data_IF_506957993679
#
_entry.id   IF_506957993679
#
_cell.length_a   1.000
_cell.length_b   1.000
_cell.length_c   1.000
_cell.angle_alpha   90.00
_cell.angle_beta   90.00
_cell.angle_gamma   90.00
#
_symmetry.space_group_name_H-M   'P 1'
#
loop_
_entity.id
_entity.type
_entity.pdbx_description
1 polymer ?
#
# COMPACT_ATOMS: atom_id res chain seq x y z
N UNK A 1 18.23 3.79 3.50
CA UNK A 1 17.29 4.47 4.14
C UNK A 1 15.91 3.00 3.21
N UNK A 2 15.05 2.51 3.99
CA UNK A 2 14.19 2.10 2.91
C UNK A 2 13.08 2.90 2.87
N UNK A 3 12.52 3.21 1.68
CA UNK A 3 11.69 4.45 1.08
C UNK A 3 10.59 3.48 0.49
N UNK A 4 9.68 4.27 0.43
CA UNK A 4 7.78 3.73 -0.71
C UNK A 4 7.73 4.85 -0.65
N UNK A 5 6.45 5.04 -1.71
CA UNK A 5 6.01 6.05 -2.28
C UNK A 5 4.58 4.42 -2.23
N UNK A 6 3.29 4.85 -2.39
CA UNK A 6 2.06 3.80 -2.59
C UNK A 6 0.35 4.61 -2.14
N UNK A 7 -0.79 4.04 -2.06
CA UNK A 7 -1.63 3.92 -1.61
C UNK A 7 -1.40 3.30 -0.23
N UNK A 8 -2.08 4.57 0.85
CA UNK A 8 -2.02 3.98 2.41
C UNK A 8 -3.38 3.82 3.28
N UNK A 9 -3.88 2.82 3.76
CA UNK A 9 -5.21 2.98 4.23
C UNK A 9 -4.53 3.30 5.88
N UNK A 10 -5.99 3.68 6.81
CA UNK A 10 -5.62 3.25 8.12
C UNK A 10 -5.82 1.57 9.01
N UNK A 11 -5.37 1.75 9.59
CA UNK A 11 -5.21 -0.01 10.27
C UNK A 11 -6.64 -0.63 10.73
N UNK A 12 -7.83 0.35 10.60
CA UNK A 12 -9.19 -0.11 11.51
C UNK A 12 -9.95 -0.04 10.01
N UNK A 13 -9.61 0.33 9.17
CA UNK A 13 -10.43 1.10 8.07
C UNK A 13 -9.92 -0.50 6.60
N UNK A 14 -8.79 -1.11 6.84
CA UNK A 14 -8.30 -2.09 5.62
C UNK A 14 -8.65 -3.38 5.99
N UNK A 15 -9.35 -3.94 4.63
CA UNK A 15 -9.35 -5.39 5.05
C UNK A 15 -8.17 -6.02 3.76
N UNK A 16 -7.45 -6.93 4.50
CA UNK A 16 -6.28 -7.38 3.67
C UNK A 16 -7.16 -8.83 2.42
N UNK A 17 -7.26 -8.38 1.11
CA UNK A 17 -7.87 -8.67 0.37
C UNK A 17 -7.05 -10.28 0.12
N UNK A 18 -8.11 -11.20 -0.04
CA UNK A 18 -7.91 -12.80 -0.01
C UNK A 18 -7.04 -12.89 -1.30
N UNK A 19 -7.10 -12.39 -2.49
CA UNK A 19 -6.30 -12.50 -3.35
C UNK A 19 -5.72 -11.59 -4.14
N UNK A 20 -5.02 -11.24 -5.15
CA UNK A 20 -4.71 -10.22 -6.24
C UNK A 20 -5.75 -9.81 -6.48
N UNK A 21 -6.15 -10.60 -7.66
CA UNK A 21 -7.35 -10.13 -8.19
C UNK A 21 -8.65 -9.09 -7.12
N UNK A 22 -8.40 -9.58 -6.03
CA UNK A 22 -9.51 -8.79 -5.19
C UNK A 22 -8.94 -7.65 -4.67
N UNK A 23 -7.95 -7.77 -4.58
CA UNK A 23 -6.79 -5.93 -4.72
C UNK A 23 -7.30 -5.18 -5.65
N UNK A 24 -6.84 -5.92 -7.05
CA UNK A 24 -6.78 -5.03 -8.48
C UNK A 24 -8.59 -4.62 -8.02
N UNK A 25 -9.69 -5.34 -7.86
CA UNK A 25 -10.62 -5.17 -8.07
C UNK A 25 -11.24 -3.20 -6.68
N UNK A 26 -11.07 -4.34 -5.76
CA UNK A 26 -11.00 -3.14 -4.72
C UNK A 26 -10.42 -2.04 -5.08
N UNK A 27 -9.08 -1.76 -4.97
CA UNK A 27 -8.59 -0.85 -5.67
C UNK A 27 -8.40 -0.23 -6.59
N UNK A 28 -9.33 -0.71 -7.69
CA UNK A 28 -9.86 0.03 -9.01
C UNK A 28 -8.08 -0.07 -10.21
N UNK A 29 -7.18 -1.04 -9.61
CA UNK A 29 -5.68 -0.90 -10.29
C UNK A 29 -6.03 -1.26 -11.78
N UNK A 30 -7.18 -1.40 -12.49
CA UNK A 30 -7.36 -2.17 -13.77
C UNK A 30 -7.41 -0.83 -14.81
N UNK A 31 -6.88 0.13 -14.79
CA UNK A 31 -6.93 1.46 -15.33
C UNK A 31 -6.32 1.26 -16.48
N UNK A 32 -5.82 1.74 -18.16
CA UNK A 32 -5.09 1.53 -18.48
C UNK A 32 -3.72 1.86 -19.05
N UNK A 33 -2.99 1.21 -18.81
CA UNK A 33 -1.30 1.38 -18.63
C UNK A 33 -0.61 1.05 -16.99
N UNK A 34 -2.10 -0.11 -16.49
CA UNK A 34 -1.35 -0.08 -15.43
C UNK A 34 -0.41 -1.53 -15.44
N UNK A 35 0.92 -1.58 -14.11
CA UNK A 35 1.86 -1.74 -14.00
C UNK A 35 1.87 -3.07 -13.38
N UNK A 36 0.03 -3.07 -12.08
CA UNK A 36 -0.59 -4.08 -11.36
C UNK A 36 -0.77 -5.44 -12.20
N UNK A 37 -0.94 -6.53 -11.83
CA UNK A 37 -1.15 -7.80 -12.09
C UNK A 37 -2.13 -8.90 -11.22
N UNK A 38 -3.27 -9.45 -11.30
CA UNK A 38 -3.66 -10.30 -10.66
C UNK A 38 -3.19 -11.59 -10.79
N UNK A 39 -2.10 -12.13 -11.14
CA UNK A 39 -1.66 -13.21 -11.42
C UNK A 39 0.00 -13.18 -10.57
N UNK A 40 -0.19 -11.71 -10.01
CA UNK A 40 1.27 -11.18 -9.30
C UNK A 40 1.19 -11.43 -7.47
N UNK A 41 1.88 -11.49 -6.92
CA UNK A 41 1.52 -11.34 -5.13
C UNK A 41 1.72 -10.17 -5.29
N UNK A 42 1.62 -9.45 -3.87
CA UNK A 42 1.48 -8.20 -3.17
C UNK A 42 1.79 -8.36 -1.80
N UNK A 43 2.64 -7.28 -1.73
CA UNK A 43 2.98 -6.81 -0.29
C UNK A 43 2.14 -5.64 0.27
N UNK A 44 2.03 -5.97 1.81
CA UNK A 44 1.37 -5.00 2.43
C UNK A 44 2.53 -5.11 3.86
N UNK A 45 2.35 -3.46 4.19
CA UNK A 45 3.31 -3.11 5.06
C UNK A 45 3.07 -2.37 5.58
N UNK A 46 2.90 -2.52 7.31
CA UNK A 46 2.29 -1.80 8.42
C UNK A 46 3.16 -1.42 9.24
N UNK A 47 2.92 -0.13 9.29
CA UNK A 47 3.91 0.52 10.16
C UNK A 47 3.20 1.68 10.96
N UNK A 48 3.65 2.87 12.32
CA UNK A 48 3.52 3.67 12.97
C UNK A 48 3.89 4.96 12.12
N UNK A 49 2.63 5.49 11.55
CA UNK A 49 2.90 6.93 11.66
C UNK A 49 2.10 7.99 12.37
N UNK A 50 2.90 8.76 12.99
CA UNK A 50 2.35 9.87 14.33
C UNK A 50 1.66 11.21 13.75
N UNK A 51 1.48 11.58 12.46
CA UNK A 51 1.32 12.36 11.81
C UNK A 51 1.19 12.31 9.83
N UNK A 52 0.08 11.25 9.79
CA UNK A 52 0.35 11.32 8.07
C UNK A 52 -0.37 12.03 7.50
N UNK A 53 0.76 12.86 6.83
CA UNK A 53 0.23 13.54 5.66
C UNK A 53 -0.10 13.08 4.44
N UNK A 54 -1.91 12.47 4.73
CA UNK A 54 -2.25 12.11 4.28
C UNK A 54 -3.04 13.24 3.09
N UNK A 55 -2.92 13.31 1.68
CA UNK A 55 -3.60 14.23 0.57
C UNK A 55 -4.84 12.94 0.43
N UNK A 56 -5.89 13.74 0.70
CA UNK A 56 -7.23 13.42 -0.43
C UNK A 56 -6.85 13.64 -1.68
N UNK A 57 -7.26 12.59 -2.28
CA UNK A 57 -7.59 13.39 -4.04
C UNK A 57 -7.91 14.05 -4.57
N UNK A 58 -8.77 14.87 -3.61
CA UNK A 58 -9.77 16.37 -3.51
C UNK A 58 -9.20 17.44 -4.53
N UNK A 59 -7.83 17.56 -4.33
CA UNK A 59 -7.22 19.08 -4.40
C UNK A 59 -6.20 19.46 -5.25
N UNK A 60 -6.04 18.28 -5.85
CA UNK A 60 -5.01 18.35 -7.34
C UNK A 60 -6.10 18.17 -8.58
N UNK A 61 -5.37 19.21 -9.21
CA UNK A 61 -6.49 19.73 -10.64
C UNK A 61 -5.93 18.40 -11.63
N UNK A 62 -7.01 17.77 -12.25
CA UNK A 62 -6.61 16.69 -12.80
C UNK A 62 -6.32 16.85 -14.58
N UNK A 63 -4.91 17.36 -14.15
CA UNK A 63 -4.29 17.60 -15.45
C UNK A 63 -4.09 16.34 -15.91
N UNK A 64 -4.79 15.51 -17.08
CA UNK A 64 -4.24 14.60 -17.96
C UNK A 64 -3.70 13.40 -17.17
N UNK A 65 -4.60 13.32 -16.01
CA UNK A 65 -4.07 12.17 -15.16
C UNK A 65 -4.93 10.43 -15.12
N UNK A 66 -4.49 9.72 -16.16
CA UNK A 66 -5.57 8.38 -16.48
C UNK A 66 -5.60 7.82 -14.98
N UNK A 67 -5.51 7.87 -13.74
CA UNK A 67 -5.78 7.19 -12.84
C UNK A 67 -7.42 6.88 -12.37
N UNK A 68 -8.13 5.65 -11.79
CA UNK A 68 -9.16 5.54 -11.53
C UNK A 68 -9.83 6.41 -10.59
N UNK A 69 -10.09 7.75 -10.61
CA UNK A 69 -10.48 8.73 -9.56
C UNK A 69 -12.30 8.65 -9.23
N UNK A 70 -12.89 8.31 -8.40
CA UNK A 70 -14.42 8.88 -8.24
C UNK A 70 -14.44 9.90 -7.89
N UNK A 71 -13.82 11.18 -7.71
CA UNK A 71 -13.67 12.33 -7.18
C UNK A 71 -14.69 12.54 -5.97
N UNK A 72 -14.47 11.08 -5.17
CA UNK A 72 -15.04 10.93 -3.62
C UNK A 72 -14.03 10.65 -2.61
N UNK A 73 -12.62 11.03 -2.98
CA UNK A 73 -11.71 10.29 -1.89
C UNK A 73 -11.72 9.05 -1.76
N UNK A 74 -12.37 8.09 -2.81
CA UNK A 74 -12.67 6.74 -2.41
C UNK A 74 -12.18 5.80 -3.55
N UNK A 75 -11.92 4.53 -3.75
CA UNK A 75 -11.53 3.96 -5.09
C UNK A 75 -12.82 3.08 -4.15
N UNK A 76 -13.75 3.01 -5.45
CA UNK A 76 -15.19 2.00 -4.97
C UNK A 76 -14.86 0.97 -5.74
N UNK A 77 -14.85 -0.23 -5.71
CA UNK A 77 -15.32 -1.65 -6.23
C UNK A 77 -16.23 -1.83 -6.53
N UNK A 78 -17.61 -2.78 -7.28
CA UNK A 78 -18.41 -3.26 -7.45
C UNK A 78 -18.73 -3.89 -5.99
N UNK A 79 -17.71 -3.89 -4.98
CA UNK A 79 -17.99 -4.79 -3.91
C UNK A 79 -17.62 -4.08 -2.73
N UNK A 80 -16.73 -3.15 -2.56
CA UNK A 80 -16.56 -2.01 -1.42
C UNK A 80 -16.00 -0.87 -1.81
N UNK A 81 -15.86 -0.11 -1.04
CA UNK A 81 -15.23 1.22 -0.92
C UNK A 81 -14.13 1.32 0.29
N UNK A 82 -13.30 1.96 -0.77
CA UNK A 82 -11.70 2.29 0.17
C UNK A 82 -11.82 3.71 0.20
N UNK A 83 -11.27 4.26 1.47
CA UNK A 83 -10.47 5.68 1.13
C UNK A 83 -9.54 5.88 -0.04
N UNK A 84 -9.36 6.66 -0.28
CA UNK A 84 -8.28 6.66 -1.19
C UNK A 84 -7.04 7.95 -0.65
N UNK A 85 -6.02 6.89 -0.01
CA UNK A 85 -5.18 7.91 0.71
C UNK A 85 -3.40 7.70 0.02
N UNK A 86 -3.65 8.67 -0.97
CA UNK A 86 -1.83 8.82 -1.97
C UNK A 86 -1.16 9.85 -0.21
N UNK A 87 -0.22 8.66 0.02
CA UNK A 87 0.97 9.56 0.84
C UNK A 87 2.22 10.13 -0.48
N UNK A 88 2.05 11.26 -0.51
CA UNK A 88 3.05 12.17 -1.35
C UNK A 88 4.39 12.21 -0.53
N UNK A 89 4.22 12.00 0.76
CA UNK A 89 5.50 12.31 1.76
C UNK A 89 6.37 10.61 1.34
N UNK A 90 7.23 10.75 1.80
CA UNK A 90 7.99 9.37 1.40
C UNK A 90 8.23 8.77 3.11
N UNK A 91 7.56 7.83 3.00
CA UNK A 91 7.66 6.64 4.30
C UNK A 91 8.65 6.65 5.16
N UNK A 92 9.07 7.29 6.19
CA UNK A 92 10.20 6.85 7.33
C UNK A 92 9.92 5.34 8.04
N UNK A 93 10.23 4.15 7.56
CA UNK A 93 10.21 3.01 8.24
C UNK A 93 10.57 2.96 9.59
N UNK A 94 10.18 2.13 10.74
CA UNK A 94 11.20 1.76 11.89
C UNK A 94 11.35 0.38 12.48
N UNK A 95 12.39 0.01 13.38
CA UNK A 95 12.61 -0.89 13.45
C UNK A 95 11.42 -1.63 14.39
N UNK A 96 10.54 -3.07 14.37
CA UNK A 96 9.69 -3.04 14.43
C UNK A 96 8.58 -2.87 13.47
N UNK A 97 8.58 -2.35 12.31
CA UNK A 97 7.42 -2.25 11.26
C UNK A 97 7.84 -3.99 10.51
N UNK A 98 6.10 -4.31 10.20
CA UNK A 98 6.65 -5.26 9.63
C UNK A 98 5.79 -5.19 7.84
N UNK A 99 6.26 -5.95 7.11
CA UNK A 99 6.33 -6.46 5.61
C UNK A 99 5.99 -7.90 5.67
N UNK A 100 4.83 -8.23 5.14
CA UNK A 100 4.17 -9.45 4.57
C UNK A 100 4.10 -9.91 3.29
N UNK A 101 4.34 -10.55 2.52
CA UNK A 101 4.73 -10.84 0.92
C UNK A 101 3.19 -12.22 1.01
N UNK A 102 2.93 -11.63 0.10
CA UNK A 102 1.30 -12.63 -0.05
C UNK A 102 1.58 -13.03 -1.37
N UNK A 103 1.12 -14.42 -1.41
CA UNK A 103 1.18 -14.65 -3.14
C UNK A 103 -0.14 -14.21 -3.79
N UNK A 104 -0.36 -15.08 -4.96
CA UNK A 104 -1.60 -14.21 -5.80
C UNK A 104 -2.80 -14.62 -5.30
N UNK A 105 -3.48 -15.97 -4.24
CA UNK A 105 -4.10 -16.46 -3.68
C UNK A 105 -4.52 -15.64 -2.13
N UNK A 106 -3.18 -14.55 -1.92
CA UNK A 106 -3.89 -14.47 -0.61
C UNK A 106 -2.70 -15.17 0.73
N UNK A 107 -2.08 -16.10 0.26
CA UNK A 107 -1.59 -17.15 1.32
C UNK A 107 -0.15 -16.02 1.67
N UNK A 108 -0.15 -16.03 2.53
CA UNK A 108 1.65 -15.32 3.27
C UNK A 108 2.20 -16.75 2.93
N UNK A 109 3.32 -15.89 2.29
CA UNK A 109 5.03 -16.75 1.60
C UNK A 109 6.12 -16.04 2.41
N UNK A 110 5.87 -14.76 2.79
CA UNK A 110 7.32 -14.45 3.37
C UNK A 110 6.87 -13.38 4.40
N UNK A 111 7.40 -13.26 5.71
CA UNK A 111 7.68 -11.97 6.74
C UNK A 111 8.52 -11.20 6.82
N UNK A 112 8.74 -10.02 6.83
CA UNK A 112 10.03 -9.13 7.14
C UNK A 112 9.48 -8.38 8.22
N UNK A 113 10.75 -8.16 9.02
CA UNK A 113 10.81 -6.75 10.34
C UNK A 113 11.94 -6.13 9.83
N UNK A 114 11.70 -5.04 10.47
CA UNK A 114 12.56 -4.22 10.50
C UNK A 114 13.56 -4.23 11.63
N UNK A 115 14.69 -4.51 11.05
CA UNK A 115 16.20 -4.34 12.15
C UNK A 115 17.22 -3.43 12.17
N UNK A 116 17.63 -2.95 13.59
CA UNK A 116 19.00 -2.20 13.56
C UNK A 116 20.18 -3.24 12.84
N UNK A 117 20.79 -3.48 12.23
CA UNK A 117 22.10 -3.69 11.98
C UNK A 117 23.23 -3.11 13.65
N UNK A 118 23.62 -4.24 13.89
CA UNK A 118 24.13 -3.69 14.97
C UNK A 118 25.63 -3.25 15.58
N UNK A 119 25.59 -3.13 14.10
CA UNK A 119 27.50 -3.07 13.70
C UNK A 119 27.57 -1.22 13.21
N UNK A 120 26.11 -1.29 12.11
CA UNK A 120 26.52 -0.26 11.37
C UNK A 120 25.22 0.99 11.73
N UNK A 121 24.49 0.10 12.71
CA UNK A 121 22.80 1.40 12.73
C UNK A 121 22.02 1.24 11.68
N UNK A 122 22.30 0.95 10.32
CA UNK A 122 21.45 0.93 8.89
C UNK A 122 20.43 0.15 9.24
N UNK A 123 18.71 0.53 9.41
CA UNK A 123 18.05 -0.26 9.36
C UNK A 123 17.68 -0.98 8.14
N UNK A 124 17.23 -2.28 8.05
CA UNK A 124 17.11 -2.86 7.27
C UNK A 124 15.99 -4.26 7.07
N UNK A 125 14.73 -4.29 6.10
CA UNK A 125 14.07 -5.67 6.12
C UNK A 125 15.26 -7.01 6.30
N UNK A 126 14.80 -7.64 7.69
CA UNK A 126 15.08 -8.87 7.57
C UNK A 126 13.84 -9.95 7.57
N UNK A 127 14.21 -11.16 6.96
CA UNK A 127 13.95 -12.25 6.96
C UNK A 127 13.62 -13.19 8.59
N UNK A 128 12.40 -12.99 8.73
CA UNK A 128 11.28 -14.26 10.11
C UNK A 128 11.43 -15.28 9.48
#
# INVERSE_FOLDING_TARGET
>A
MSRGAGFVTKAEDYIIPNSSKELIENLRLDYSGTKFSKDKGFVVMEYKNPSPNVEHTFNTPQNNNPLPYTKTGMTGSKRNIIPEYYSADIVEFKVGDVAKVYDKNGNVIEKYVIESDNLTGIKKWKKQ
#
